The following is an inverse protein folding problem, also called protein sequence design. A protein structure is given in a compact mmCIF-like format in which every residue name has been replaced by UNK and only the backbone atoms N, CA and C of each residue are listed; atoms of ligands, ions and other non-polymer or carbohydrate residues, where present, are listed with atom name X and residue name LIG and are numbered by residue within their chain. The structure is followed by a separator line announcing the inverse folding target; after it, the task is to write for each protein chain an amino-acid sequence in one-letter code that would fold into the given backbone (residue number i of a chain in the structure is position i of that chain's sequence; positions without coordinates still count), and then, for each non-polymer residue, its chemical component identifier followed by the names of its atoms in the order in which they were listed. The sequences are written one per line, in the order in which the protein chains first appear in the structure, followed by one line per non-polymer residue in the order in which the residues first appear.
data_IF_532869368626
#
_entry.id   IF_532869368626
#
_cell.length_a   1.000
_cell.length_b   1.000
_cell.length_c   1.000
_cell.angle_alpha   90.00
_cell.angle_beta   90.00
_cell.angle_gamma   90.00
#
_symmetry.space_group_name_H-M   'P 1'
#
loop_
_entity.id
_entity.type
_entity.pdbx_description
1 polymer ?
#
# COMPACT_ATOMS: atom_id res chain seq x y z
N UNK A 1 -11.00 6.42 18.57
CA UNK A 1 -9.89 6.41 18.10
C UNK A 1 -9.41 7.91 18.53
N UNK A 2 -8.27 8.15 18.87
CA UNK A 2 -7.55 9.23 19.84
C UNK A 2 -6.49 10.17 19.06
N UNK A 3 -5.78 9.12 18.61
CA UNK A 3 -4.54 9.93 17.47
C UNK A 3 -5.65 10.31 16.06
N UNK A 4 -4.89 12.08 15.72
CA UNK A 4 -5.41 12.34 14.29
C UNK A 4 -4.13 11.56 13.53
N UNK A 5 -4.52 11.38 12.99
CA UNK A 5 -3.57 10.66 11.34
C UNK A 5 -4.09 11.05 9.95
N UNK A 6 -2.86 11.46 9.68
CA UNK A 6 -3.46 11.37 7.51
C UNK A 6 -2.06 10.64 6.98
N UNK A 7 -2.27 10.31 5.86
CA UNK A 7 -1.71 9.08 5.17
C UNK A 7 -1.78 7.92 5.55
N UNK A 8 -2.76 7.47 6.71
CA UNK A 8 -2.85 5.82 7.18
C UNK A 8 -2.98 5.17 6.10
N UNK A 9 -3.27 3.87 6.53
CA UNK A 9 -4.58 2.82 5.39
C UNK A 9 -4.83 2.19 7.28
N UNK A 10 -6.67 2.10 6.00
CA UNK A 10 -7.57 1.33 6.70
C UNK A 10 -7.21 0.34 5.91
N UNK A 11 -7.61 -0.82 7.18
CA UNK A 11 -7.94 -2.31 6.55
C UNK A 11 -8.55 -3.48 7.91
N UNK A 12 -9.65 -3.99 7.52
CA UNK A 12 -10.68 -5.16 7.49
C UNK A 12 -9.65 -6.32 7.90
N UNK A 13 -9.13 -6.90 9.63
CA UNK A 13 -8.78 -7.92 9.31
C UNK A 13 -9.14 -8.50 10.90
N UNK A 14 -9.16 -9.32 10.92
CA UNK A 14 -9.79 -10.56 12.05
C UNK A 14 -11.18 -10.04 12.91
N UNK A 15 -11.80 -9.69 12.46
CA UNK A 15 -12.94 -9.24 12.90
C UNK A 15 -12.60 -7.73 13.52
N UNK A 16 -11.47 -6.97 13.01
CA UNK A 16 -11.50 -5.57 13.32
C UNK A 16 -11.20 -4.61 12.76
N UNK A 17 -11.43 -3.37 12.90
CA UNK A 17 -10.85 -2.23 11.79
C UNK A 17 -9.76 -1.70 12.25
N UNK A 18 -8.93 -1.73 11.87
CA UNK A 18 -7.16 -1.43 11.98
C UNK A 18 -6.62 0.08 11.10
N UNK A 19 -6.71 1.22 12.09
CA UNK A 19 -5.93 2.27 11.15
C UNK A 19 -4.31 2.25 11.38
N UNK A 20 -3.11 1.71 10.38
CA UNK A 20 -2.12 1.78 10.62
C UNK A 20 -1.51 3.04 9.93
N UNK A 21 -0.25 3.30 11.29
CA UNK A 21 0.74 4.24 10.57
C UNK A 21 -0.08 5.65 10.44
N UNK A 22 0.55 6.34 9.26
CA UNK A 22 0.02 7.56 9.06
C UNK A 22 1.05 8.85 9.73
N UNK A 23 1.23 9.43 8.89
CA UNK A 23 1.24 10.63 10.01
C UNK A 23 0.26 11.28 11.22
N UNK A 24 1.17 11.11 12.22
CA UNK A 24 0.05 11.51 13.48
C UNK A 24 0.51 13.25 14.07
N UNK A 25 -0.38 13.75 14.67
CA UNK A 25 -0.38 14.90 15.08
C UNK A 25 -1.08 14.43 16.64
N UNK A 26 -0.32 15.07 17.78
CA UNK A 26 -0.29 14.74 18.79
C UNK A 26 -0.71 16.46 19.60
N UNK A 27 -2.15 16.98 19.99
CA UNK A 27 -1.95 18.04 20.69
C UNK A 27 -1.11 18.20 21.98
N UNK A 28 0.11 18.55 22.13
CA UNK A 28 0.54 18.36 23.47
C UNK A 28 0.28 19.84 23.77
N UNK A 29 -0.47 20.19 24.81
CA UNK A 29 -0.61 21.46 25.52
C UNK A 29 0.09 21.60 26.86
N UNK A 30 1.79 22.08 26.01
CA UNK A 30 2.35 22.28 27.40
C UNK A 30 1.70 23.64 28.35
N UNK A 31 1.77 22.80 29.65
CA UNK A 31 1.08 23.91 30.47
C UNK A 31 2.78 24.16 31.16
N UNK A 32 2.90 25.08 30.21
CA UNK A 32 4.33 26.15 30.66
C UNK A 32 3.32 27.07 31.57
N UNK A 33 3.86 27.18 32.37
CA UNK A 33 3.82 28.04 33.81
C UNK A 33 3.89 29.55 33.50
N UNK A 34 4.76 30.10 32.34
CA UNK A 34 4.95 30.82 32.03
C UNK A 34 3.77 31.57 30.28
N UNK A 35 2.79 32.57 30.75
CA UNK A 35 2.41 33.24 30.28
C UNK A 35 2.91 33.98 29.46
N UNK A 36 3.55 33.38 28.12
CA UNK A 36 3.89 33.94 26.71
C UNK A 36 4.49 33.35 25.90
N UNK A 37 3.29 33.20 24.73
CA UNK A 37 2.89 32.01 23.24
C UNK A 37 3.09 31.20 23.49
N UNK A 38 1.90 30.28 23.70
CA UNK A 38 1.69 29.01 23.20
C UNK A 38 2.11 28.49 21.95
N UNK A 39 3.41 28.15 21.79
CA UNK A 39 3.35 27.44 20.58
C UNK A 39 3.10 26.13 21.02
N UNK A 40 1.75 25.55 19.99
CA UNK A 40 1.59 24.22 19.81
C UNK A 40 2.60 23.62 19.27
N UNK A 41 3.03 22.84 19.43
CA UNK A 41 4.10 22.34 18.62
C UNK A 41 3.45 20.97 18.63
N UNK A 42 3.38 20.36 17.63
CA UNK A 42 2.27 19.07 17.06
C UNK A 42 4.23 18.50 16.83
N UNK A 43 4.25 17.75 18.10
CA UNK A 43 5.21 16.99 17.67
C UNK A 43 4.63 15.44 18.43
N UNK A 44 4.61 14.27 17.13
CA UNK A 44 4.16 12.93 17.38
C UNK A 44 5.53 12.37 17.47
N UNK A 45 5.54 11.40 18.19
CA UNK A 45 6.78 10.42 18.26
C UNK A 45 6.88 9.47 17.22
N UNK A 46 7.68 8.80 16.72
CA UNK A 46 7.75 8.00 15.54
C UNK A 46 7.06 6.47 16.42
N UNK A 47 6.89 6.72 17.75
CA UNK A 47 6.27 5.36 17.84
C UNK A 47 4.61 5.11 17.73
N UNK A 48 4.09 6.69 17.54
CA UNK A 48 2.80 6.97 17.35
C UNK A 48 2.28 6.39 16.06
N UNK A 49 3.46 7.12 14.89
CA UNK A 49 3.76 7.11 13.86
C UNK A 49 3.71 5.80 13.28
N UNK A 50 4.41 5.09 13.84
CA UNK A 50 4.20 3.46 13.52
C UNK A 50 3.14 2.40 14.21
N UNK A 51 2.46 2.94 15.03
CA UNK A 51 1.25 2.78 15.56
C UNK A 51 -0.18 1.86 14.92
N UNK A 52 -0.77 1.30 15.09
CA UNK A 52 -2.29 0.81 14.86
C UNK A 52 -3.08 1.46 15.62
N UNK A 53 -4.02 1.73 14.98
CA UNK A 53 -5.25 2.09 16.23
C UNK A 53 -6.15 1.04 15.63
N UNK A 54 -6.98 0.68 16.88
CA UNK A 54 -8.28 -1.34 15.98
C UNK A 54 -8.80 -1.00 16.95
N UNK A 55 -10.24 -1.05 16.13
CA UNK A 55 -11.80 -0.87 16.57
C UNK A 55 -11.68 -2.25 16.66
N UNK A 56 -12.10 -2.75 17.58
CA UNK A 56 -12.72 -3.97 18.09
C UNK A 56 -14.23 -4.31 17.80
N UNK A 57 -14.73 -4.82 16.94
CA UNK A 57 -16.38 -4.60 16.72
C UNK A 57 -16.77 -5.13 17.48
N UNK A 58 -16.27 -6.44 18.25
CA UNK A 58 -17.46 -7.45 18.68
C UNK A 58 -17.52 -6.51 20.33
N UNK A 59 -16.57 -5.01 20.55
CA UNK A 59 -16.59 -4.85 21.42
C UNK A 59 -17.08 -2.95 21.90
N UNK A 60 -16.88 -2.82 20.63
CA UNK A 60 -16.85 -1.85 20.09
C UNK A 60 -15.89 -0.17 20.62
N UNK A 61 -14.63 -0.68 20.59
CA UNK A 61 -13.37 -0.65 21.67
C UNK A 61 -12.73 -0.07 21.23
N UNK A 62 -11.68 1.29 20.66
CA UNK A 62 -10.76 1.51 20.05
C UNK A 62 -9.25 1.04 21.00
N UNK A 63 -8.53 0.22 21.09
CA UNK A 63 -7.28 0.44 21.53
C UNK A 63 -6.23 0.18 20.65
N UNK A 64 -5.13 0.93 21.24
CA UNK A 64 -3.88 0.98 20.44
C UNK A 64 -3.05 0.23 20.50
N UNK A 65 -2.09 -0.03 19.07
CA UNK A 65 -1.04 -1.58 18.94
C UNK A 65 0.13 -0.81 18.84
N UNK A 66 1.20 -0.23 19.98
CA UNK A 66 2.10 0.59 19.38
C UNK A 66 3.18 -0.82 18.38
N UNK A 67 4.05 -0.02 17.55
CA UNK A 67 5.20 -0.55 16.20
C UNK A 67 4.60 -1.41 15.65
N UNK A 68 2.78 -1.59 15.20
CA UNK A 68 2.50 -2.36 14.31
C UNK A 68 3.25 -2.16 12.88
N UNK A 69 3.37 -1.07 12.54
CA UNK A 69 4.40 -0.64 10.78
C UNK A 69 5.96 -0.13 11.61
N UNK A 70 6.45 -1.03 11.02
CA UNK A 70 7.90 -1.00 11.38
C UNK A 70 8.70 0.70 11.18
N UNK A 71 7.93 1.49 10.02
CA UNK A 71 8.77 2.31 9.70
C UNK A 71 8.42 3.51 10.72
N UNK A 72 8.98 4.79 10.46
CA UNK A 72 8.23 6.42 10.53
C UNK A 72 7.80 6.94 9.01
N UNK A 73 7.64 6.09 8.32
CA UNK A 73 7.04 7.06 6.89
C UNK A 73 5.86 6.09 6.88
N UNK A 74 4.40 6.31 6.27
CA UNK A 74 3.38 5.84 6.41
C UNK A 74 3.29 4.72 5.35
N UNK A 75 2.50 2.90 5.48
CA UNK A 75 2.76 2.97 4.37
C UNK A 75 1.97 3.12 3.19
N UNK A 76 2.00 2.28 1.92
CA UNK A 76 1.32 3.03 0.67
C UNK A 76 -0.07 2.08 1.47
N UNK A 77 -0.13 0.59 1.09
CA UNK A 77 -1.38 0.64 1.20
C UNK A 77 -0.56 -0.94 2.22
N UNK A 78 -2.21 -1.81 2.47
CA UNK A 78 -2.39 -2.97 3.39
C UNK A 78 -3.38 -3.31 2.73
N UNK A 79 -3.16 -5.00 2.61
CA UNK A 79 -4.77 -5.81 2.05
C UNK A 79 -4.76 -7.01 3.16
N UNK A 80 -5.40 -7.79 3.36
CA UNK A 80 -5.70 -8.82 3.92
C UNK A 80 -6.23 -10.13 3.37
N UNK A 81 -5.28 -11.21 3.08
CA UNK A 81 -5.53 -12.27 2.57
C UNK A 81 -5.29 -13.28 3.44
N UNK A 82 -6.58 -14.18 2.99
CA UNK A 82 -6.29 -15.60 4.07
C UNK A 82 -5.79 -14.96 5.69
N UNK A 83 -6.46 -14.48 6.27
CA UNK A 83 -6.14 -13.80 7.82
C UNK A 83 -4.57 -13.80 7.88
N UNK A 84 -4.01 -12.85 7.01
CA UNK A 84 -2.81 -12.58 6.70
C UNK A 84 -3.07 -10.87 6.32
N UNK A 85 -1.91 -10.26 6.54
CA UNK A 85 -1.85 -9.22 6.13
C UNK A 85 -0.80 -8.73 5.26
N UNK A 86 -0.84 -7.99 4.00
CA UNK A 86 0.53 -8.21 2.95
C UNK A 86 0.40 -6.04 2.94
N UNK A 87 1.69 -5.76 2.50
CA UNK A 87 1.90 -4.46 2.18
C UNK A 87 2.37 -4.33 0.87
N UNK A 88 2.89 -3.17 0.25
CA UNK A 88 3.96 -2.83 -0.98
C UNK A 88 4.55 -1.57 -0.71
N UNK A 89 5.34 -1.14 -0.53
CA UNK A 89 5.86 0.08 -0.07
C UNK A 89 5.75 1.36 0.75
N UNK A 90 5.67 2.48 0.83
CA UNK A 90 5.46 3.38 1.31
C UNK A 90 4.97 4.83 0.90
N UNK A 91 4.68 5.56 1.64
CA UNK A 91 4.28 6.88 0.73
C UNK A 91 5.53 7.73 0.12
N UNK A 92 6.98 7.43 -0.18
CA UNK A 92 7.72 8.09 -0.48
C UNK A 92 8.06 7.04 -2.07
N UNK A 93 8.02 5.56 -1.81
CA UNK A 93 8.45 4.79 -2.50
C UNK A 93 7.21 3.51 -2.73
N UNK A 94 6.26 3.47 -3.45
CA UNK A 94 5.20 2.38 -3.77
C UNK A 94 5.56 0.99 -4.00
N UNK A 95 6.96 0.88 -4.23
CA UNK A 95 7.18 -0.72 -4.61
C UNK A 95 8.96 -0.24 -4.35
N UNK A 96 9.06 -0.98 -2.98
CA UNK A 96 10.64 -1.36 -2.43
C UNK A 96 11.01 -2.59 -3.48
N UNK A 97 10.28 -3.18 -4.03
CA UNK A 97 11.06 -4.48 -4.84
C UNK A 97 10.47 -6.01 -4.31
N UNK A 98 9.84 -6.03 -3.78
CA UNK A 98 9.22 -7.07 -3.13
C UNK A 98 7.60 -6.55 -2.11
N UNK A 99 6.95 -7.59 -1.62
CA UNK A 99 6.46 -7.55 -0.84
C UNK A 99 6.82 -7.65 0.60
N UNK A 100 5.46 -7.04 1.70
CA UNK A 100 6.07 -7.80 3.14
C UNK A 100 4.63 -8.38 3.71
N UNK A 101 4.79 -9.25 4.64
CA UNK A 101 3.85 -10.04 5.26
C UNK A 101 4.12 -9.41 6.39
N UNK A 102 2.86 -9.38 7.60
CA UNK A 102 2.55 -9.11 9.04
C UNK A 102 2.61 -10.71 9.56
N UNK A 103 3.30 -10.36 10.45
CA UNK A 103 3.44 -11.58 11.90
C UNK A 103 2.79 -10.86 13.37
N UNK A 104 1.11 -11.23 13.38
CA UNK A 104 0.35 -10.64 14.38
C UNK A 104 1.20 -11.23 15.92
N UNK A 105 1.97 -12.71 16.10
CA UNK A 105 2.56 -12.79 17.26
C UNK A 105 3.67 -12.19 17.24
N UNK A 106 4.46 -12.34 16.11
CA UNK A 106 5.96 -11.14 16.43
C UNK A 106 5.37 -9.89 16.21
N UNK A 107 4.45 -8.92 15.79
CA UNK A 107 4.41 -7.91 15.64
C UNK A 107 4.82 -7.49 14.52
N UNK A 108 5.84 -7.86 13.93
CA UNK A 108 6.59 -7.58 12.70
C UNK A 108 6.29 -7.52 11.30
N UNK A 109 7.09 -6.62 10.02
CA UNK A 109 6.96 -7.06 8.96
C UNK A 109 8.15 -8.54 8.58
N UNK A 110 7.75 -8.62 7.78
CA UNK A 110 8.83 -9.94 6.67
C UNK A 110 8.80 -9.57 5.01
N UNK A 111 9.67 -9.79 4.61
CA UNK A 111 9.75 -10.03 3.23
C UNK A 111 9.05 -11.24 3.00
N UNK A 112 7.88 -11.40 1.91
CA UNK A 112 7.45 -12.46 1.71
C UNK A 112 7.88 -13.04 0.86
N UNK A 113 8.34 -14.96 0.55
CA UNK A 113 9.17 -15.96 0.31
C UNK A 113 8.89 -15.29 -1.30
N UNK A 114 9.79 -15.31 -2.27
CA UNK A 114 9.91 -14.87 -3.80
C UNK A 114 9.39 -14.00 -4.08
N UNK A 115 8.44 -13.01 -3.34
CA UNK A 115 8.29 -11.69 -3.67
C UNK A 115 9.26 -10.82 -4.50
N UNK A 116 10.32 -10.84 -4.55
CA UNK A 116 11.43 -10.48 -4.43
C UNK A 116 11.39 -9.98 -6.12
N UNK A 117 11.73 -8.78 -6.55
CA UNK A 117 10.76 -8.74 -8.01
C UNK A 117 11.59 -6.60 -7.69
N UNK A 118 12.87 -6.28 -8.20
CA UNK A 118 13.09 -4.93 -7.97
C UNK A 118 12.48 -3.83 -8.52
N UNK A 119 11.74 -4.42 -10.43
CA UNK A 119 11.30 -3.62 -10.96
C UNK A 119 10.37 -4.41 -11.33
N UNK A 120 9.32 -4.36 -11.70
CA UNK A 120 7.54 -5.40 -11.95
C UNK A 120 7.54 -4.40 -13.45
N UNK A 121 8.01 -3.83 -14.21
CA UNK A 121 8.30 -3.18 -15.32
C UNK A 121 9.27 -4.87 -16.39
N UNK A 122 10.15 -5.28 -15.30
CA UNK A 122 10.49 -6.34 -16.04
C UNK A 122 9.65 -7.55 -16.61
N UNK A 123 8.39 -7.63 -15.66
CA UNK A 123 7.46 -8.83 -15.69
C UNK A 123 6.75 -8.99 -17.02
N UNK A 124 6.69 -6.82 -17.58
CA UNK A 124 5.76 -7.07 -18.90
C UNK A 124 6.81 -6.50 -19.88
N UNK A 125 8.04 -7.03 -19.58
CA UNK A 125 8.72 -7.08 -20.71
C UNK A 125 9.02 -5.33 -21.64
N UNK A 126 8.80 -4.26 -20.18
CA UNK A 126 8.71 -2.99 -20.98
C UNK A 126 10.22 -2.65 -20.38
N UNK A 127 10.62 -1.41 -22.07
CA UNK A 127 11.74 -1.15 -22.10
C UNK A 127 12.25 -0.37 -19.92
N UNK A 128 14.07 -0.34 -20.18
CA UNK A 128 14.22 0.13 -19.08
C UNK A 128 13.91 1.30 -18.51
N UNK A 129 13.80 2.15 -19.43
CA UNK A 129 13.32 3.81 -19.96
C UNK A 129 12.23 3.89 -19.21
N UNK A 130 11.26 2.71 -19.21
CA UNK A 130 10.22 2.63 -18.44
C UNK A 130 9.70 3.18 -17.18
N UNK A 131 9.24 4.36 -17.19
CA UNK A 131 8.81 5.43 -15.63
C UNK A 131 7.29 4.78 -15.40
N UNK A 132 7.22 4.41 -13.93
CA UNK A 132 5.99 3.70 -13.13
C UNK A 132 5.84 5.02 -12.94
N UNK A 133 4.57 5.49 -12.92
CA UNK A 133 3.51 6.83 -12.65
C UNK A 133 2.77 6.62 -11.79
N UNK A 134 2.52 5.02 -11.48
CA UNK A 134 1.72 4.69 -10.07
C UNK A 134 1.23 3.63 -9.83
N UNK A 135 1.17 3.17 -8.64
CA UNK A 135 0.80 1.57 -8.46
C UNK A 135 0.01 1.58 -7.06
N UNK A 136 -1.17 0.72 -7.40
CA UNK A 136 -2.61 0.69 -6.47
C UNK A 136 -2.46 -1.32 -6.11
N UNK A 137 -2.78 -1.27 -5.10
CA UNK A 137 -2.83 -3.00 -5.16
C UNK A 137 -4.08 -3.25 -4.14
N UNK A 138 -4.55 -4.74 -4.74
CA UNK A 138 -6.39 -5.17 -4.73
C UNK A 138 -5.81 -6.23 -4.41
N UNK A 139 -6.81 -7.21 -3.85
CA UNK A 139 -6.89 -8.21 -2.74
C UNK A 139 -8.08 -9.00 -3.82
N UNK A 140 -7.85 -10.55 -4.29
CA UNK A 140 -8.57 -11.54 -5.08
C UNK A 140 -8.73 -12.82 -4.49
N UNK A 141 -9.02 -13.41 -3.79
CA UNK A 141 -8.42 -14.63 -3.45
C UNK A 141 -7.01 -15.11 -2.59
N UNK A 142 -6.32 -15.35 -3.17
CA UNK A 142 -4.80 -15.58 -2.36
C UNK A 142 -3.99 -14.51 -3.24
N UNK A 143 -4.45 -14.16 -4.27
CA UNK A 143 -3.91 -13.36 -5.14
C UNK A 143 -3.64 -12.03 -5.11
N UNK A 144 -2.81 -10.73 -4.92
CA UNK A 144 -2.55 -10.08 -4.85
C UNK A 144 -2.29 -9.11 -6.38
N UNK A 145 -3.12 -8.32 -6.48
CA UNK A 145 -2.94 -7.70 -7.76
C UNK A 145 -2.66 -6.24 -8.05
N UNK A 146 -1.63 -5.98 -8.37
CA UNK A 146 -1.18 -4.54 -8.61
C UNK A 146 -1.05 -3.94 -9.99
N UNK A 147 -2.31 -3.21 -10.39
CA UNK A 147 -2.80 -1.84 -10.82
C UNK A 147 -1.72 -0.83 -11.33
N UNK A 148 -1.06 -0.76 -12.16
CA UNK A 148 0.55 -0.08 -12.18
C UNK A 148 0.54 0.57 -13.76
N UNK A 149 0.91 1.63 -13.78
CA UNK A 149 0.67 2.87 -14.59
C UNK A 149 2.02 2.98 -14.95
N UNK A 150 2.71 3.37 -16.57
CA UNK A 150 4.00 3.15 -16.79
C UNK A 150 3.93 4.68 -17.83
N UNK A 151 4.70 5.27 -17.98
CA UNK A 151 5.23 6.15 -19.05
C UNK A 151 6.30 5.66 -19.94
N UNK A 152 6.06 5.17 -21.25
CA UNK A 152 7.18 4.45 -21.89
C UNK A 152 7.46 5.42 -23.28
N UNK A 153 8.75 5.73 -23.41
CA UNK A 153 9.22 6.35 -24.15
C UNK A 153 9.12 5.95 -25.97
N UNK A 154 8.35 6.63 -26.57
CA UNK A 154 8.40 6.32 -28.44
C UNK A 154 9.38 6.97 -29.30
N UNK A 155 9.39 6.33 -30.64
CA UNK A 155 10.51 6.73 -31.29
C UNK A 155 10.86 7.94 -31.99
N UNK A 156 9.23 8.88 -31.63
CA UNK A 156 8.67 10.33 -31.95
C UNK A 156 9.32 11.23 -31.18
N UNK A 157 9.88 10.85 -30.16
CA UNK A 157 10.56 11.66 -28.65
C UNK A 157 9.58 11.97 -27.79
N UNK A 158 8.20 11.73 -28.17
CA UNK A 158 6.91 11.42 -27.47
C UNK A 158 7.08 10.18 -26.02
N UNK A 159 6.13 10.66 -25.35
CA UNK A 159 5.57 9.46 -24.00
C UNK A 159 4.47 9.02 -24.81
N UNK A 160 4.44 7.42 -24.01
CA UNK A 160 2.81 6.81 -24.31
C UNK A 160 3.06 6.32 -23.22
N UNK A 161 1.71 6.60 -22.20
CA UNK A 161 1.15 5.85 -20.97
C UNK A 161 0.49 4.15 -21.58
N UNK A 162 0.78 3.68 -20.41
CA UNK A 162 0.86 1.97 -20.19
C UNK A 162 0.41 1.97 -19.33
N UNK A 163 -1.25 1.23 -18.93
CA UNK A 163 -1.39 0.48 -17.59
C UNK A 163 -1.64 -1.05 -17.91
N UNK A 164 -0.96 -1.93 -16.86
CA UNK A 164 -0.17 -2.75 -16.14
C UNK A 164 -0.97 -3.72 -15.33
N UNK A 165 -1.42 -4.66 -15.38
CA UNK A 165 -1.81 -5.39 -13.78
C UNK A 165 -0.44 -6.52 -14.05
N UNK A 166 -0.33 -6.61 -12.70
CA UNK A 166 0.90 -7.61 -12.23
C UNK A 166 0.07 -8.49 -10.92
N UNK A 167 0.14 -9.70 -10.81
CA UNK A 167 -0.81 -10.50 -10.13
C UNK A 167 0.69 -11.41 -9.37
N UNK A 168 0.56 -11.09 -7.93
CA UNK A 168 1.56 -12.00 -7.00
C UNK A 168 0.34 -13.29 -6.35
N UNK A 169 0.60 -14.49 -6.22
CA UNK A 169 -0.04 -15.31 -5.80
C UNK A 169 0.78 -15.39 -4.43
N UNK A 170 0.02 -15.03 -3.12
CA UNK A 170 0.37 -15.42 -1.90
C UNK A 170 0.56 -16.79 -1.53
N UNK A 171 -0.32 -17.76 -2.08
CA UNK A 171 -0.35 -19.40 -1.85
C UNK A 171 0.71 -20.04 -2.59
N UNK A 172 1.51 -19.68 -4.04
CA UNK A 172 2.18 -19.97 -4.34
C UNK A 172 3.52 -21.04 -4.09
N UNK A 173 2.98 -22.50 -4.26
CA UNK A 173 4.61 -23.11 -4.12
C UNK A 173 5.86 -23.02 -4.33
N UNK A 174 6.84 -22.83 -3.64
CA UNK A 174 7.88 -22.72 -4.07
C UNK A 174 8.53 -23.41 -5.21
N UNK A 175 9.36 -22.65 -6.11
CA UNK A 175 9.61 -23.54 -7.41
C UNK A 175 8.89 -24.45 -8.10
N UNK A 176 7.49 -24.51 -8.06
CA UNK A 176 6.55 -25.39 -9.07
C UNK A 176 5.80 -24.30 -9.50
N UNK A 177 5.15 -23.07 -9.45
CA UNK A 177 4.78 -22.38 -9.99
C UNK A 177 5.54 -20.98 -9.94
N UNK A 178 5.57 -20.25 -10.97
CA UNK A 178 5.80 -18.88 -11.37
C UNK A 178 4.93 -17.86 -10.06
N UNK A 179 5.60 -16.96 -8.86
CA UNK A 179 4.26 -17.00 -8.22
C UNK A 179 4.10 -15.18 -8.79
N UNK A 180 4.74 -14.27 -9.88
CA UNK A 180 4.61 -13.54 -10.33
C UNK A 180 3.81 -13.79 -12.06
N UNK A 181 3.02 -12.87 -12.07
CA UNK A 181 2.28 -12.92 -13.59
C UNK A 181 2.24 -11.42 -14.31
N UNK A 182 1.92 -11.15 -15.56
CA UNK A 182 1.48 -9.63 -15.40
C UNK A 182 0.58 -9.88 -16.95
N UNK A 183 -0.43 -9.32 -17.20
CA UNK A 183 -1.14 -8.93 -18.23
C UNK A 183 -1.87 -7.39 -18.40
N UNK A 184 -2.11 -7.06 -19.63
CA UNK A 184 -2.90 -5.92 -20.47
C UNK A 184 -4.09 -6.11 -19.76
N UNK A 185 -4.82 -5.19 -18.74
CA UNK A 185 -6.56 -4.77 -18.89
C UNK A 185 -6.76 -5.08 -20.61
N UNK A 186 -7.94 -5.58 -20.13
CA UNK A 186 -9.00 -5.31 -21.78
C UNK A 186 -9.74 -4.15 -21.74
N UNK A 187 -9.17 -3.69 -22.94
CA UNK A 187 -9.77 -2.14 -23.36
C UNK A 187 -10.66 -2.34 -24.56
N UNK A 188 -11.78 -1.05 -24.44
CA UNK A 188 -11.81 -1.40 -25.71
C UNK A 188 -11.26 -0.75 -26.79
N UNK A 189 -11.76 -1.22 -28.01
CA UNK A 189 -10.97 -0.47 -29.40
C UNK A 189 -10.92 0.89 -29.50
N UNK A 190 -11.91 1.63 -28.93
CA UNK A 190 -12.34 3.28 -28.61
C UNK A 190 -11.36 3.75 -27.40
N UNK A 191 -11.38 2.83 -26.37
CA UNK A 191 -10.33 3.21 -25.60
C UNK A 191 -8.82 3.19 -25.59
N UNK A 192 -8.51 2.23 -26.62
CA UNK A 192 -6.81 2.10 -27.28
C UNK A 192 -6.97 3.15 -28.10
N UNK A 193 -7.86 4.07 -28.69
CA UNK A 193 -7.39 4.92 -30.24
C UNK A 193 -6.91 5.99 -29.65
N UNK A 194 -8.16 6.50 -28.18
CA UNK A 194 -8.06 7.85 -27.76
C UNK A 194 -6.96 8.76 -27.02
N UNK A 195 -6.03 7.34 -26.69
CA UNK A 195 -4.98 7.05 -25.86
C UNK A 195 -5.69 7.18 -24.61
N UNK A 196 -5.09 6.01 -23.99
CA UNK A 196 -5.39 5.37 -22.41
C UNK A 196 -5.46 6.87 -21.59
N UNK A 197 -6.59 6.65 -21.09
CA UNK A 197 -6.99 7.62 -19.65
C UNK A 197 -6.38 7.37 -18.95
N UNK A 198 -5.47 8.47 -18.42
CA UNK A 198 -4.13 8.67 -17.22
C UNK A 198 -5.08 8.33 -15.95
N UNK A 199 -4.82 6.89 -15.26
CA UNK A 199 -5.30 7.17 -14.24
C UNK A 199 -4.33 7.27 -12.85
N UNK A 200 -4.96 8.21 -11.92
CA UNK A 200 -4.68 8.31 -10.49
C UNK A 200 -4.74 7.24 -9.93
N UNK A 201 -3.74 7.14 -8.87
CA UNK A 201 -3.82 5.79 -8.22
C UNK A 201 -4.08 6.44 -6.81
N UNK A 202 -5.35 6.82 -6.53
CA UNK A 202 -5.87 6.98 -5.41
C UNK A 202 -6.52 5.96 -4.59
N UNK A 203 -7.43 5.08 -5.22
CA UNK A 203 -8.09 4.36 -4.72
C UNK A 203 -8.34 2.82 -5.95
N UNK A 204 -8.52 1.75 -5.39
CA UNK A 204 -9.24 0.39 -6.37
C UNK A 204 -10.27 -0.29 -5.64
N UNK A 205 -11.23 -1.04 -6.15
CA UNK A 205 -12.08 -1.57 -5.56
C UNK A 205 -12.35 -2.49 -6.47
N UNK A 206 -12.93 -3.84 -5.97
CA UNK A 206 -12.87 -4.61 -6.96
C UNK A 206 -14.51 -5.28 -6.43
N UNK A 207 -15.70 -5.45 -7.57
CA UNK A 207 -16.41 -6.15 -7.51
C UNK A 207 -16.22 -7.44 -8.38
N UNK A 208 -16.80 -8.57 -7.78
CA UNK A 208 -17.03 -10.01 -7.76
C UNK A 208 -18.69 -9.65 -8.58
N UNK A 209 -18.76 -9.85 -9.93
CA UNK A 209 -19.92 -10.74 -10.32
C UNK A 209 -20.73 -12.05 -9.49
N UNK A 210 -21.56 -11.72 -9.24
CA UNK A 210 -22.38 -13.10 -8.75
C UNK A 210 -22.88 -13.65 -9.36
#
# INVERSE_FOLDING_TARGET
MSTLRYRCVGVTWQGSFHVVGGFAETTLTAASSDASVATTVLQSSALERSSAEVFHCARGTWEILPGMWQLDVPPNQIVAVADRLFSSGDCLNCWKGHVEVYDGELNIWSIMDHSALPDLSLLASLPSSAQRLYLTMAAVGTQLYFLAGYQVPSADDSFRTVSLVHSFDTGAAPGLVPAWRSFRPEMSQEDAEVGGKELFSQCCSVQLSS
#
